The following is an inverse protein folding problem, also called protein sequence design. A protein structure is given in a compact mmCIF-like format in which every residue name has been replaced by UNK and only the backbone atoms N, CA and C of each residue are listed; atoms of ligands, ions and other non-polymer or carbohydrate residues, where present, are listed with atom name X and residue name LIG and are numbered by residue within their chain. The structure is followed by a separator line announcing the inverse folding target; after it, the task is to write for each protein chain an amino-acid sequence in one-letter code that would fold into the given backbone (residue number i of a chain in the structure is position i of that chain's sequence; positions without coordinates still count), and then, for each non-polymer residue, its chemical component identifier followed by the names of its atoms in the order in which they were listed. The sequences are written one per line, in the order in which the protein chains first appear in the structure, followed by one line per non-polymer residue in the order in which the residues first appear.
data_IF_101562249458
#
_entry.id   IF_101562249458
#
_cell.length_a   1.000
_cell.length_b   1.000
_cell.length_c   1.000
_cell.angle_alpha   90.00
_cell.angle_beta   90.00
_cell.angle_gamma   90.00
#
_symmetry.space_group_name_H-M   'P 1'
#
loop_
_entity.id
_entity.type
_entity.pdbx_description
1 polymer ?
#
# COMPACT_ATOMS: atom_id res chain seq x y z
N UNK A 1 -9.06 -11.82 13.40
CA UNK A 1 -9.46 -12.96 12.24
C UNK A 1 -7.81 -12.74 11.82
N UNK A 2 -6.80 -12.39 10.85
CA UNK A 2 -5.30 -12.18 10.62
C UNK A 2 -4.67 -12.32 12.04
N UNK A 3 -4.93 -12.13 13.34
CA UNK A 3 -4.23 -12.62 14.58
C UNK A 3 -3.73 -13.67 15.21
N UNK A 4 -4.73 -14.69 14.43
CA UNK A 4 -4.34 -16.15 14.84
C UNK A 4 -3.88 -17.16 13.47
N UNK A 5 -2.97 -17.78 13.77
CA UNK A 5 -2.26 -18.39 12.79
C UNK A 5 -3.50 -19.70 12.02
N UNK A 6 -4.17 -19.76 12.29
CA UNK A 6 -4.90 -20.72 12.20
C UNK A 6 -6.18 -20.70 11.18
N UNK A 7 -6.53 -19.31 11.31
CA UNK A 7 -7.02 -18.68 10.28
C UNK A 7 -6.42 -18.85 8.91
N UNK A 8 -4.92 -18.10 8.70
CA UNK A 8 -4.03 -18.82 7.49
C UNK A 8 -4.62 -20.23 6.68
N UNK A 9 -4.30 -21.06 8.18
CA UNK A 9 -4.78 -22.17 7.39
C UNK A 9 -5.69 -22.56 6.59
N UNK A 10 -6.82 -22.10 8.10
CA UNK A 10 -8.65 -22.28 7.14
C UNK A 10 -8.70 -21.57 5.95
N UNK A 11 -8.03 -20.29 5.89
CA UNK A 11 -8.42 -19.55 4.39
C UNK A 11 -7.70 -20.08 2.94
N UNK A 12 -6.41 -20.62 3.32
CA UNK A 12 -5.88 -21.87 2.69
C UNK A 12 -6.29 -22.87 1.69
N UNK A 13 -7.32 -23.39 1.89
CA UNK A 13 -7.87 -24.88 1.75
C UNK A 13 -8.90 -24.13 1.17
N UNK A 14 -9.21 -22.89 0.96
CA UNK A 14 -10.38 -22.22 -0.03
C UNK A 14 -9.49 -22.07 -1.88
N UNK A 15 -7.90 -22.34 -1.68
CA UNK A 15 -7.08 -21.89 -2.89
C UNK A 15 -6.88 -23.66 -3.37
N UNK A 16 -7.12 -24.62 -3.40
CA UNK A 16 -7.09 -25.60 -3.50
C UNK A 16 -8.38 -26.15 -4.99
N UNK A 17 -8.02 -25.62 -6.01
CA UNK A 17 -8.70 -25.50 -7.44
C UNK A 17 -8.74 -27.27 -7.40
N UNK A 18 -8.12 -28.06 -6.92
CA UNK A 18 -8.53 -29.88 -7.37
C UNK A 18 -9.29 -30.38 -6.28
N UNK A 19 -10.09 -29.87 -4.99
CA UNK A 19 -10.66 -30.20 -3.91
C UNK A 19 -11.77 -30.31 -4.30
N UNK A 20 -12.63 -31.20 -4.27
CA UNK A 20 -13.98 -31.99 -4.35
C UNK A 20 -14.87 -31.84 -3.44
N UNK A 21 -14.36 -30.97 -1.74
CA UNK A 21 -14.76 -31.92 -1.01
C UNK A 21 -16.00 -30.18 -0.50
N UNK A 22 -16.89 -29.96 -0.45
CA UNK A 22 -17.87 -29.05 -0.16
C UNK A 22 -17.44 -27.60 0.94
N UNK A 23 -16.43 -28.58 1.87
CA UNK A 23 -15.94 -27.55 2.61
C UNK A 23 -14.89 -26.39 2.18
N UNK A 24 -14.11 -27.23 1.07
CA UNK A 24 -12.91 -26.28 0.28
C UNK A 24 -13.92 -25.45 -0.79
N UNK A 25 -14.85 -25.16 -0.64
CA UNK A 25 -15.51 -24.25 -2.02
C UNK A 25 -16.28 -22.97 -1.13
N UNK A 26 -16.07 -22.16 -1.31
CA UNK A 26 -16.78 -20.99 -0.47
C UNK A 26 -18.40 -21.30 -1.57
N UNK A 27 -19.08 -21.18 -0.09
CA UNK A 27 -20.09 -20.64 0.30
C UNK A 27 -20.98 -19.87 -0.92
N UNK A 28 -22.00 -20.23 -1.69
CA UNK A 28 -22.88 -19.52 -2.52
C UNK A 28 -23.04 -18.05 -1.50
N UNK A 29 -23.39 -17.02 -1.98
CA UNK A 29 -23.75 -16.10 -1.24
C UNK A 29 -25.08 -15.03 -1.72
N UNK A 30 -25.94 -14.21 -1.20
CA UNK A 30 -26.67 -13.66 -1.60
C UNK A 30 -26.23 -12.45 -2.31
N UNK A 31 -26.38 -11.55 -3.54
CA UNK A 31 -26.23 -10.55 -4.07
C UNK A 31 -26.78 -9.22 -3.66
N UNK A 32 -25.88 -8.08 -3.21
CA UNK A 32 -26.57 -7.19 -3.15
C UNK A 32 -27.17 -6.17 -4.31
N UNK A 33 -27.08 -6.82 -5.32
CA UNK A 33 -27.37 -6.43 -6.38
C UNK A 33 -28.93 -6.10 -6.58
N UNK A 34 -29.55 -5.10 -7.18
CA UNK A 34 -30.71 -4.25 -7.22
C UNK A 34 -31.85 -5.31 -7.65
N UNK A 35 -31.51 -6.45 -8.42
CA UNK A 35 -32.09 -7.44 -9.02
C UNK A 35 -31.81 -9.00 -8.43
N UNK A 36 -31.49 -8.53 -6.88
CA UNK A 36 -31.64 -10.37 -6.18
C UNK A 36 -30.47 -10.85 -7.13
N UNK A 37 -30.60 -12.41 -6.36
CA UNK A 37 -29.46 -13.41 -6.95
C UNK A 37 -28.84 -14.31 -5.52
N UNK A 38 -28.49 -14.98 -6.15
CA UNK A 38 -27.26 -16.25 -5.67
C UNK A 38 -26.04 -16.09 -6.43
N UNK A 39 -25.06 -15.72 -6.05
CA UNK A 39 -23.68 -15.86 -6.39
C UNK A 39 -22.99 -17.07 -5.99
N UNK A 40 -22.76 -18.12 -7.10
CA UNK A 40 -22.04 -19.50 -6.57
C UNK A 40 -20.46 -19.83 -7.22
N UNK A 41 -20.10 -18.87 -8.23
CA UNK A 41 -18.98 -18.71 -8.96
C UNK A 41 -17.88 -17.92 -8.18
N UNK A 42 -16.38 -18.30 -7.48
CA UNK A 42 -15.51 -17.61 -6.53
C UNK A 42 -15.20 -16.23 -7.33
N UNK A 43 -15.20 -16.08 -8.68
CA UNK A 43 -15.05 -14.53 -9.45
C UNK A 43 -16.02 -13.54 -9.07
N UNK A 44 -17.79 -13.76 -9.05
CA UNK A 44 -18.98 -13.63 -8.61
C UNK A 44 -18.89 -13.32 -7.29
N UNK A 45 -18.57 -13.89 -6.51
CA UNK A 45 -18.20 -13.97 -4.88
C UNK A 45 -17.26 -12.88 -4.76
N UNK A 46 -16.02 -13.31 -5.01
CA UNK A 46 -15.15 -12.25 -4.94
C UNK A 46 -15.67 -10.85 -5.27
N UNK A 47 -16.40 -10.55 -6.56
CA UNK A 47 -16.62 -8.82 -6.87
C UNK A 47 -17.65 -8.18 -5.72
N UNK A 48 -18.81 -9.07 -5.53
CA UNK A 48 -20.21 -9.02 -4.42
C UNK A 48 -19.62 -8.50 -2.95
N UNK A 49 -18.16 -9.35 -2.80
CA UNK A 49 -17.68 -8.93 -1.49
C UNK A 49 -16.52 -7.81 -1.63
N UNK A 50 -15.97 -7.69 -2.43
CA UNK A 50 -14.75 -6.32 -2.85
C UNK A 50 -15.73 -5.36 -2.74
N UNK A 51 -17.33 -5.00 -3.40
CA UNK A 51 -18.26 -4.05 -3.21
C UNK A 51 -19.15 -4.09 -1.89
N UNK A 52 -19.47 -4.80 -0.73
CA UNK A 52 -19.91 -4.61 0.68
C UNK A 52 -19.10 -4.64 1.19
N UNK A 53 -17.75 -4.86 1.00
CA UNK A 53 -16.52 -5.14 1.69
C UNK A 53 -16.07 -3.26 1.26
N UNK A 54 -16.13 -2.91 0.32
CA UNK A 54 -14.81 -1.49 -0.06
C UNK A 54 -16.07 -0.60 -0.93
N UNK A 55 -16.96 0.22 -0.42
CA UNK A 55 -17.76 0.79 -0.94
C UNK A 55 -17.11 1.92 -1.32
N UNK A 56 -17.48 2.30 -3.00
CA UNK A 56 -16.79 3.38 -3.54
C UNK A 56 -17.12 4.55 -2.51
N UNK A 57 -15.92 5.31 -2.46
CA UNK A 57 -15.13 6.51 -0.88
C UNK A 57 -16.16 7.37 -2.21
N UNK A 58 -16.76 8.72 -1.21
CA UNK A 58 -17.59 10.05 -1.11
C UNK A 58 -16.79 10.11 -2.22
N UNK A 59 -17.73 10.50 -3.06
CA UNK A 59 -17.10 11.71 -4.36
C UNK A 59 -16.33 12.93 -3.01
N UNK A 60 -15.17 12.62 -3.70
CA UNK A 60 -14.20 13.69 -2.60
C UNK A 60 -14.89 15.18 -3.38
N UNK A 61 -15.31 15.77 -1.91
CA UNK A 61 -15.81 17.01 -2.45
C UNK A 61 -14.29 17.90 -3.18
N UNK A 62 -14.12 18.79 -4.40
CA UNK A 62 -13.20 19.42 -4.64
C UNK A 62 -12.79 20.47 -3.83
N UNK A 63 -11.75 19.69 -2.81
CA UNK A 63 -10.91 20.66 -1.80
C UNK A 63 -10.41 21.60 -2.50
N UNK A 64 -11.11 22.78 -2.46
CA UNK A 64 -11.13 23.88 -2.74
C UNK A 64 -9.28 24.20 -2.57
N UNK A 65 -8.75 24.22 -3.49
CA UNK A 65 -7.05 24.10 -2.87
C UNK A 65 -6.63 25.05 -1.65
N UNK A 66 -6.45 23.97 -0.57
CA UNK A 66 -6.48 24.86 1.28
C UNK A 66 -5.40 25.54 0.55
N UNK A 67 -6.27 27.11 0.57
CA UNK A 67 -5.28 27.82 0.43
C UNK A 67 -3.95 28.51 1.15
N UNK A 68 -3.90 27.13 2.00
CA UNK A 68 -2.94 27.26 2.67
C UNK A 68 -2.56 25.43 3.01
N UNK A 69 -1.92 25.17 2.58
CA UNK A 69 -1.09 24.07 3.35
C UNK A 69 -0.44 24.40 4.39
N UNK A 70 -0.30 23.91 5.64
CA UNK A 70 0.03 24.07 6.66
C UNK A 70 1.67 23.71 5.97
N UNK A 71 2.46 24.40 5.29
CA UNK A 71 3.72 23.90 5.23
C UNK A 71 4.78 24.37 6.04
N UNK A 72 4.87 22.99 6.58
CA UNK A 72 5.69 22.83 7.74
C UNK A 72 7.16 23.49 8.09
N UNK A 73 7.07 24.82 9.00
CA UNK A 73 8.66 25.92 8.79
C UNK A 73 9.43 24.70 8.57
N UNK A 74 10.23 24.85 7.46
CA UNK A 74 11.76 24.39 7.20
C UNK A 74 12.98 25.76 7.10
N UNK A 75 13.65 25.30 8.49
CA UNK A 75 14.45 25.98 8.73
C UNK A 75 15.52 26.53 7.37
N UNK A 76 15.89 27.73 7.65
CA UNK A 76 16.44 27.78 6.11
C UNK A 76 18.45 27.25 6.50
N UNK A 77 18.27 26.13 5.28
CA UNK A 77 19.52 25.30 5.70
C UNK A 77 20.88 26.17 5.75
N UNK A 78 21.65 26.33 7.10
CA UNK A 78 22.92 26.65 7.03
C UNK A 78 24.26 26.25 6.15
N UNK A 79 24.89 27.03 5.40
CA UNK A 79 26.12 26.69 5.39
C UNK A 79 26.93 25.76 5.62
N UNK A 80 26.95 25.95 7.23
CA UNK A 80 28.05 25.52 7.71
C UNK A 80 27.04 23.49 8.32
N UNK A 81 25.88 23.71 7.93
CA UNK A 81 25.20 22.36 8.21
C UNK A 81 25.64 21.97 6.83
N UNK A 82 25.81 22.40 5.99
CA UNK A 82 26.41 21.40 5.02
C UNK A 82 27.26 20.91 4.65
N UNK A 83 28.15 21.79 5.02
CA UNK A 83 29.62 21.60 5.45
C UNK A 83 29.62 20.65 6.29
N UNK A 84 29.14 20.29 7.46
CA UNK A 84 29.40 19.58 8.38
C UNK A 84 28.66 18.44 8.34
N UNK A 85 27.60 18.26 7.52
CA UNK A 85 26.86 17.05 6.78
C UNK A 85 27.66 16.51 5.85
N UNK A 86 28.35 17.09 4.73
CA UNK A 86 29.66 16.59 3.71
C UNK A 86 30.82 16.11 4.31
N UNK A 87 31.56 16.58 5.21
CA UNK A 87 32.87 16.11 6.01
C UNK A 87 32.60 14.91 6.88
N UNK A 88 30.85 14.46 7.22
CA UNK A 88 30.72 13.09 8.21
C UNK A 88 30.82 12.22 6.97
N UNK A 89 30.46 12.08 5.41
CA UNK A 89 30.57 11.34 4.65
C UNK A 89 31.30 9.88 4.80
N UNK A 90 31.17 8.75 4.86
CA UNK A 90 32.93 8.23 4.25
C UNK A 90 33.07 8.60 3.06
N UNK A 91 34.08 8.39 3.01
CA UNK A 91 34.69 8.68 1.37
C UNK A 91 35.06 7.47 0.89
N UNK A 92 34.57 6.16 1.10
CA UNK A 92 34.58 4.97 0.27
C UNK A 92 33.62 4.47 0.25
N UNK A 93 32.40 5.25 0.28
CA UNK A 93 30.84 4.43 -0.41
C UNK A 93 30.94 4.59 -1.84
N UNK A 94 30.12 3.72 -2.43
CA UNK A 94 29.73 3.67 -3.68
C UNK A 94 29.16 4.50 -4.46
N UNK A 95 29.71 4.81 -5.50
CA UNK A 95 29.40 6.31 -6.32
C UNK A 95 27.71 6.07 -6.42
N UNK A 96 26.91 7.79 -6.53
CA UNK A 96 26.08 8.15 -6.70
C UNK A 96 25.80 8.02 -8.25
N UNK A 97 23.91 8.22 -8.50
CA UNK A 97 23.64 8.44 -9.56
C UNK A 97 24.71 9.36 -10.61
N UNK A 98 25.30 10.37 -10.31
CA UNK A 98 26.63 11.29 -10.64
C UNK A 98 27.60 10.81 -10.77
N UNK A 99 27.84 9.80 -10.60
CA UNK A 99 29.66 9.11 -10.75
C UNK A 99 30.56 9.97 -9.74
N UNK A 100 30.23 11.16 -9.25
CA UNK A 100 31.59 11.61 -8.22
C UNK A 100 31.57 10.87 -7.09
N UNK A 101 32.80 10.50 -6.22
CA UNK A 101 32.95 10.00 -5.31
C UNK A 101 32.59 11.28 -3.89
N UNK A 102 32.52 10.96 -3.11
CA UNK A 102 32.30 11.60 -1.48
C UNK A 102 33.41 12.32 -1.23
N UNK A 103 35.14 12.64 -1.80
CA UNK A 103 36.00 12.47 -1.35
C UNK A 103 35.66 14.37 -2.45
N UNK A 104 35.34 14.29 -4.13
CA UNK A 104 34.81 15.85 -4.68
C UNK A 104 34.33 16.68 -3.77
N UNK A 105 33.15 16.27 -3.24
CA UNK A 105 32.25 17.24 -1.99
C UNK A 105 32.60 18.10 -1.44
N UNK A 106 33.68 17.86 -0.89
CA UNK A 106 34.46 18.04 -0.21
C UNK A 106 35.71 19.65 -0.59
N UNK A 107 36.17 19.30 -1.72
CA UNK A 107 37.11 20.05 -2.33
C UNK A 107 36.37 21.39 -3.26
N UNK A 108 35.24 21.65 -3.16
CA UNK A 108 33.96 22.19 -3.60
C UNK A 108 34.24 23.35 -2.36
#
# INVERSE_FOLDING_TARGET
FLNDNDNVWKAAKYLDSQASSSFARIPPIQKTSQEGGIATEDEEIGQELLHAFFPSPPLCEHEETPTTYNQLYCEPIAKHKVKAAVFRVNLDKALGRDGLPARVWREL
#
